data_IF_834737063876
#
_entry.id   IF_834737063876
#
_cell.length_a   1.000
_cell.length_b   1.000
_cell.length_c   1.000
_cell.angle_alpha   90.00
_cell.angle_beta   90.00
_cell.angle_gamma   90.00
#
_symmetry.space_group_name_H-M   'P 1'
#
loop_
_entity.id
_entity.type
_entity.pdbx_description
1 polymer ?
#
# COMPACT_ATOMS: atom_id res chain seq x y z
N UNK A 1 -1.29 12.83 8.47
CA UNK A 1 -0.98 13.10 7.38
C UNK A 1 0.25 13.46 6.82
N UNK A 2 0.99 13.38 5.81
CA UNK A 2 2.29 13.82 5.22
C UNK A 2 2.06 14.43 3.69
N UNK A 3 1.93 15.63 2.99
CA UNK A 3 1.50 15.87 1.76
C UNK A 3 3.13 15.34 0.62
N UNK A 4 3.68 14.70 1.25
CA UNK A 4 4.76 14.40 0.45
C UNK A 4 4.86 12.84 0.60
N UNK A 5 5.94 12.06 0.47
CA UNK A 5 6.20 10.72 0.77
C UNK A 5 5.98 10.26 2.40
N UNK A 6 5.74 9.07 2.24
CA UNK A 6 5.81 8.98 3.59
C UNK A 6 6.47 7.27 4.20
N UNK A 7 7.25 7.26 4.66
CA UNK A 7 8.22 5.70 4.67
C UNK A 7 7.84 5.71 6.49
N UNK A 8 7.40 4.00 6.82
CA UNK A 8 7.23 3.53 7.94
C UNK A 8 8.20 2.04 8.02
N UNK A 9 9.18 2.65 9.39
CA UNK A 9 10.05 1.12 9.88
C UNK A 9 8.99 0.85 10.51
N UNK A 10 8.26 0.08 10.50
CA UNK A 10 7.40 -0.97 11.38
C UNK A 10 6.13 -1.40 11.00
N UNK A 11 5.13 -1.37 11.86
CA UNK A 11 4.09 -2.10 11.25
C UNK A 11 2.91 -0.88 11.61
N UNK A 12 1.79 -0.85 10.66
CA UNK A 12 0.75 -0.11 10.75
C UNK A 12 -0.60 -0.91 11.21
N UNK A 13 -0.86 -0.94 12.39
CA UNK A 13 -1.91 -1.94 12.63
C UNK A 13 -3.37 -1.21 12.29
N UNK A 14 -4.00 -2.70 12.66
CA UNK A 14 -5.59 -2.05 11.77
C UNK A 14 -6.26 -1.14 12.91
N UNK A 15 -7.03 -0.35 12.75
CA UNK A 15 -7.61 0.96 13.47
C UNK A 15 -6.75 2.10 12.63
N UNK A 16 -4.92 1.92 12.64
CA UNK A 16 -4.71 3.33 12.06
C UNK A 16 -4.85 3.67 10.57
N UNK A 17 -4.58 4.59 10.23
CA UNK A 17 -4.15 5.35 9.13
C UNK A 17 -3.32 6.49 8.64
N UNK A 18 -2.70 5.67 7.50
CA UNK A 18 -1.23 6.20 6.85
C UNK A 18 -2.35 7.34 5.67
N UNK A 19 -1.84 8.46 5.70
CA UNK A 19 -2.41 9.70 4.09
C UNK A 19 -0.86 10.32 3.97
N UNK A 20 -0.64 10.09 2.46
CA UNK A 20 0.59 10.95 1.87
C UNK A 20 0.02 11.43 0.72
N UNK A 21 0.56 12.84 0.48
CA UNK A 21 0.52 12.87 -1.28
C UNK A 21 1.42 12.54 -2.02
N UNK A 22 2.48 11.63 -1.57
CA UNK A 22 3.01 10.79 -2.44
C UNK A 22 3.00 9.17 -2.13
N UNK A 23 3.86 8.56 -2.51
CA UNK A 23 4.30 7.22 -2.02
C UNK A 23 3.57 6.98 -0.47
N UNK A 24 3.81 5.60 -0.04
CA UNK A 24 3.79 5.24 1.16
C UNK A 24 4.21 4.00 0.93
N UNK A 25 5.83 3.56 1.67
CA UNK A 25 6.27 2.54 2.03
C UNK A 25 6.64 2.15 3.45
N UNK A 26 5.86 1.06 3.91
CA UNK A 26 6.26 0.75 5.04
C UNK A 26 6.98 -0.68 5.23
N UNK A 27 8.00 -0.69 6.03
CA UNK A 27 8.80 -1.45 6.04
C UNK A 27 7.79 -2.61 7.16
N UNK A 28 7.42 -3.21 7.23
CA UNK A 28 6.71 -3.88 7.83
C UNK A 28 5.32 -4.56 7.34
N UNK A 29 4.82 -4.70 8.32
CA UNK A 29 3.17 -5.15 8.07
C UNK A 29 2.02 -4.09 7.76
N UNK A 30 1.55 -4.15 6.84
CA UNK A 30 0.30 -2.87 6.43
C UNK A 30 -0.87 -3.44 6.65
N UNK A 31 -1.73 -2.94 8.33
CA UNK A 31 -3.08 -4.05 8.35
C UNK A 31 -3.81 -2.88 8.05
N UNK A 32 -3.50 -1.44 8.76
CA UNK A 32 -4.97 -0.70 8.76
C UNK A 32 -5.27 0.43 7.47
N UNK A 33 -5.21 0.99 7.30
CA UNK A 33 -6.01 2.06 6.01
C UNK A 33 -4.90 2.88 5.41
N UNK A 34 -4.95 3.11 4.40
CA UNK A 34 -3.66 3.66 3.70
C UNK A 34 -4.12 4.43 2.39
N UNK A 35 -3.88 6.14 2.21
CA UNK A 35 -4.28 6.43 1.23
C UNK A 35 -2.99 7.49 0.68
N UNK A 36 -2.42 6.66 -0.31
CA UNK A 36 -0.88 7.42 -1.05
C UNK A 36 -1.61 8.67 -2.01
N UNK A 37 -0.98 9.25 -2.77
CA UNK A 37 -1.28 9.99 -3.97
C UNK A 37 -2.60 10.96 -3.30
N UNK A 38 -2.65 11.15 -2.15
CA UNK A 38 -3.62 11.67 -1.90
C UNK A 38 -4.40 13.03 -2.19
N UNK A 39 -3.68 14.30 -2.87
CA UNK A 39 -4.00 15.06 -3.16
C UNK A 39 -3.84 14.84 -4.99
N UNK A 40 -4.51 13.95 -5.06
CA UNK A 40 -4.49 13.20 -7.10
C UNK A 40 -3.25 12.59 -7.73
N UNK A 41 -2.72 12.17 -7.20
CA UNK A 41 -1.19 11.52 -7.71
C UNK A 41 -1.73 10.34 -8.00
N UNK A 42 -1.68 9.91 -8.92
CA UNK A 42 -2.08 8.50 -9.86
C UNK A 42 -1.00 7.83 -10.16
N UNK A 43 0.77 8.42 -9.75
CA UNK A 43 1.46 7.92 -9.78
C UNK A 43 2.12 7.07 -8.78
N UNK A 44 1.23 7.94 -7.48
CA UNK A 44 1.79 6.86 -6.49
C UNK A 44 1.63 6.04 -6.21
N UNK A 45 2.88 5.02 -5.32
CA UNK A 45 2.67 3.84 -4.87
C UNK A 45 2.49 3.22 -3.39
N UNK A 46 2.03 2.08 -3.18
CA UNK A 46 2.29 1.77 -1.65
C UNK A 46 3.15 0.69 -1.80
N UNK A 47 3.57 0.31 -1.10
CA UNK A 47 4.74 -0.70 -0.72
C UNK A 47 4.82 -1.22 0.43
N UNK A 48 4.73 -2.35 1.08
CA UNK A 48 4.85 -3.25 2.48
C UNK A 48 5.60 -4.43 2.38
N UNK A 49 5.92 -4.90 3.27
CA UNK A 49 6.49 -6.13 3.53
C UNK A 49 5.94 -7.61 3.74
N UNK A 50 4.45 -6.62 3.80
CA UNK A 50 3.03 -8.00 4.28
C UNK A 50 2.15 -6.53 3.94
N UNK A 51 1.61 -6.80 2.89
CA UNK A 51 0.62 -5.82 2.55
C UNK A 51 -0.73 -6.60 2.23
N UNK A 52 -1.61 -6.20 3.54
CA UNK A 52 -2.67 -6.74 3.42
C UNK A 52 -3.44 -5.61 4.40
N UNK A 53 -4.08 -4.34 3.39
CA UNK A 53 -4.25 -3.25 4.43
C UNK A 53 -5.72 -3.78 4.37
N UNK A 54 -6.89 -2.83 5.41
CA UNK A 54 -8.11 -2.89 5.54
C UNK A 54 -8.77 -2.40 4.13
N UNK A 55 -8.44 -1.21 4.34
CA UNK A 55 -8.16 0.00 2.94
C UNK A 55 -7.33 0.26 2.16
N UNK A 56 -7.03 0.40 0.85
CA UNK A 56 -6.02 0.94 0.40
C UNK A 56 -6.46 1.71 -0.18
N UNK A 57 -6.29 3.39 -0.89
CA UNK A 57 -6.70 4.08 -1.54
C UNK A 57 -5.09 4.35 -2.22
N UNK A 58 -5.71 5.06 -3.67
CA UNK A 58 -4.45 5.94 -4.20
C UNK A 58 -5.43 7.12 -5.25
N UNK A 59 -4.94 7.91 -4.75
CA UNK A 59 -5.33 9.36 -5.42
C UNK A 59 -7.41 8.90 -4.91
N UNK A 60 -7.89 9.18 -6.77
CA UNK A 60 -9.23 8.86 -6.30
C UNK A 60 -9.66 7.35 -6.27
N UNK A 61 -9.21 6.46 -6.21
CA UNK A 61 -9.42 4.83 -6.41
C UNK A 61 -9.41 4.34 -4.98
N UNK A 62 -10.48 3.52 -4.86
CA UNK A 62 -9.86 2.38 -3.46
C UNK A 62 -10.26 0.77 -3.97
N UNK A 63 -9.28 0.28 -3.39
CA UNK A 63 -10.03 -1.05 -2.90
C UNK A 63 -9.64 -1.38 -1.72
N UNK A 64 -9.80 -2.80 -1.67
CA UNK A 64 -10.53 -3.59 -0.23
C UNK A 64 -9.79 -5.04 -0.95
N UNK A 65 -8.61 -5.00 -0.34
CA UNK A 65 -8.28 -6.92 -0.41
C UNK A 65 -9.16 -7.78 -0.36
N UNK A 66 -9.08 -8.67 -1.35
CA UNK A 66 -10.04 -9.98 -0.41
C UNK A 66 -9.58 -10.80 0.92
N UNK A 67 -10.65 -10.99 1.63
CA UNK A 67 -10.21 -12.22 2.58
C UNK A 67 -9.44 -12.81 1.92
N UNK A 68 -8.31 -13.71 3.01
CA UNK A 68 -7.43 -14.52 2.67
C UNK A 68 -8.08 -16.22 2.60
N UNK A 69 -8.58 -16.86 2.25
CA UNK A 69 -9.20 -18.16 2.63
C UNK A 69 -7.79 -18.85 2.82
N UNK A 70 -7.53 -19.30 4.06
CA UNK A 70 -6.56 -19.83 4.66
C UNK A 70 -5.14 -18.98 4.54
N UNK A 71 -3.87 -20.04 4.61
CA UNK A 71 -2.77 -19.56 4.85
C UNK A 71 -2.20 -18.74 3.56
N UNK A 72 -1.59 -17.75 4.15
CA UNK A 72 -0.97 -16.91 3.21
C UNK A 72 0.46 -16.40 3.37
N UNK A 73 1.18 -16.72 2.51
CA UNK A 73 3.20 -16.44 2.56
C UNK A 73 3.40 -14.60 2.28
N UNK A 74 3.38 -14.22 4.00
CA UNK A 74 4.08 -13.00 3.46
C UNK A 74 5.25 -12.35 2.68
N UNK A 75 4.92 -11.64 1.20
CA UNK A 75 5.92 -11.06 0.62
C UNK A 75 6.10 -10.08 0.42
N UNK A 76 7.08 -9.38 0.14
CA UNK A 76 6.50 -8.09 -0.65
C UNK A 76 5.80 -7.65 -1.43
N UNK A 77 5.28 -6.81 -1.73
CA UNK A 77 4.10 -5.94 -2.29
C UNK A 77 4.13 -5.19 -2.95
N UNK A 78 3.48 -4.18 -3.73
CA UNK A 78 3.49 -3.05 -4.49
C UNK A 78 2.27 -2.91 -5.56
N UNK A 79 1.42 -1.83 -4.26
CA UNK A 79 0.17 -1.26 -5.23
C UNK A 79 0.30 -0.28 -6.29
N UNK A 80 -0.23 -0.37 -7.27
CA UNK A 80 -0.10 1.08 -7.93
C UNK A 80 -1.11 1.30 -9.34
N UNK A 81 -1.69 2.05 -9.60
CA UNK A 81 -2.70 2.03 -10.31
C UNK A 81 -2.21 1.64 -12.24
N UNK A 82 -3.06 1.00 -12.75
CA UNK A 82 -2.57 0.83 -14.03
C UNK A 82 -3.58 0.58 -14.78
N UNK A 83 -4.07 1.32 -15.80
CA UNK A 83 -5.27 1.25 -16.41
C UNK A 83 -6.69 1.35 -16.06
N UNK A 84 -6.27 2.46 -15.03
CA UNK A 84 -7.57 2.96 -14.37
C UNK A 84 -8.22 1.90 -13.13
N UNK A 85 -7.35 0.86 -12.68
CA UNK A 85 -7.75 0.35 -11.23
C UNK A 85 -6.04 -0.01 -10.52
N UNK A 86 -6.52 -0.12 -9.20
CA UNK A 86 -5.41 -0.61 -8.60
C UNK A 86 -4.89 -2.37 -8.26
N UNK A 87 -3.85 -2.10 -9.01
CA UNK A 87 -3.25 -3.38 -8.91
C UNK A 87 -2.09 -4.02 -8.12
N UNK A 88 -2.16 -5.12 -7.61
CA UNK A 88 -1.33 -5.51 -6.62
C UNK A 88 0.16 -6.48 -7.39
N UNK A 89 0.94 -6.56 -7.11
CA UNK A 89 2.01 -7.48 -7.76
C UNK A 89 3.30 -7.51 -6.72
N UNK A 90 4.07 -8.43 -6.67
CA UNK A 90 5.11 -8.79 -5.80
C UNK A 90 6.30 -7.88 -6.14
N UNK A 91 7.04 -7.12 -4.96
CA UNK A 91 8.32 -6.70 -5.29
C UNK A 91 9.27 -6.99 -5.02
N UNK A 92 9.79 -7.25 -6.06
CA UNK A 92 11.17 -8.35 -6.11
C UNK A 92 12.56 -7.58 -6.41
N UNK A 93 13.18 -7.85 -5.78
CA UNK A 93 14.27 -7.51 -6.67
C UNK A 93 15.15 -8.01 -7.09
N UNK A 94 15.13 -7.80 -8.48
CA UNK A 94 16.13 -8.52 -9.51
C UNK A 94 17.54 -8.83 -9.22
N UNK A 95 17.78 -9.79 -8.64
CA UNK A 95 19.03 -10.34 -8.24
C UNK A 95 19.71 -10.67 -9.95
N UNK A 96 20.43 -10.27 -10.10
CA UNK A 96 21.21 -10.45 -11.33
C UNK A 96 22.56 -11.05 -11.02
#
# INVERSE_FOLDING_TARGET
HNEGHVTIVGDVNPGAEVVAGGDVIVWGKLRGNVHAGANGDEDAIVCALDLNPAQLRIAALITRPPEEQGRRTSHPEVARIQDGAIIVESWTVRGE
#
